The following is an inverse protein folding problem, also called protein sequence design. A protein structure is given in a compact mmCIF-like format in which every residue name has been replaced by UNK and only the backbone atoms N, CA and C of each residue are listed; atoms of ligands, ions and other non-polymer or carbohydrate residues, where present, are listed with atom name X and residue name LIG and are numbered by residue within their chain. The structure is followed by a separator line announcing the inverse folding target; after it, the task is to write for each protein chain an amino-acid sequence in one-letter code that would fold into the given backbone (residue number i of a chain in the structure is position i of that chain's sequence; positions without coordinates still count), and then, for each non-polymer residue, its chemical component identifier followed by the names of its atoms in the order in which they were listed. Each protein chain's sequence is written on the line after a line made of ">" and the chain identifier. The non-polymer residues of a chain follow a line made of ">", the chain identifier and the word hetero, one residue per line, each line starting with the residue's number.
data_IF_038885912211
#
_entry.id   IF_038885912211
#
_cell.length_a   1.000
_cell.length_b   1.000
_cell.length_c   1.000
_cell.angle_alpha   90.00
_cell.angle_beta   90.00
_cell.angle_gamma   90.00
#
_symmetry.space_group_name_H-M   'P 1'
#
loop_
_entity.id
_entity.type
_entity.pdbx_description
1 polymer ?
#
# COMPACT_ATOMS: atom_id res chain seq x y z
N UNK A 1 -15.90 10.26 15.07
CA UNK A 1 -15.13 9.76 16.26
C UNK A 1 -15.52 10.69 17.13
N UNK A 2 -15.87 9.86 18.54
CA UNK A 2 -16.28 10.31 19.29
C UNK A 2 -15.19 9.95 20.42
N UNK A 3 -14.89 10.98 20.70
CA UNK A 3 -13.69 10.57 22.27
C UNK A 3 -13.97 11.39 23.57
N UNK A 4 -14.43 10.37 24.41
CA UNK A 4 -15.32 10.53 25.68
C UNK A 4 -13.48 10.50 26.80
N UNK A 5 -13.32 11.90 27.67
CA UNK A 5 -12.29 12.07 28.09
C UNK A 5 -13.21 11.72 29.65
N UNK A 6 -12.76 10.41 30.24
CA UNK A 6 -12.76 10.24 32.12
C UNK A 6 -11.89 10.29 32.82
N UNK A 7 -11.70 11.72 33.20
CA UNK A 7 -9.88 12.19 33.96
C UNK A 7 -9.22 12.08 32.97
N UNK A 8 -8.16 13.36 33.21
CA UNK A 8 -7.07 13.32 32.25
C UNK A 8 -6.14 12.38 31.83
N UNK A 9 -6.44 11.13 32.52
CA UNK A 9 -5.13 9.84 32.18
C UNK A 9 -6.07 8.79 31.36
N UNK A 10 -7.47 8.89 31.56
CA UNK A 10 -8.12 8.03 30.68
C UNK A 10 -8.66 8.24 29.23
N UNK A 11 -8.67 7.94 27.95
CA UNK A 11 -9.49 8.40 27.10
C UNK A 11 -9.68 6.63 26.03
N UNK A 12 -11.21 7.03 25.99
CA UNK A 12 -12.09 5.69 25.01
C UNK A 12 -12.07 6.69 23.91
N UNK A 13 -11.50 6.19 22.89
CA UNK A 13 -12.28 6.23 21.65
C UNK A 13 -12.93 4.99 20.53
N UNK A 14 -13.85 5.46 20.11
CA UNK A 14 -14.78 4.41 19.18
C UNK A 14 -14.88 5.58 17.78
N UNK A 15 -14.66 4.13 16.75
CA UNK A 15 -14.94 3.98 15.65
C UNK A 15 -15.40 3.38 14.53
N UNK A 16 -16.23 4.16 14.22
CA UNK A 16 -17.23 3.47 13.28
C UNK A 16 -17.43 3.86 12.09
N UNK A 17 -17.14 3.00 10.37
CA UNK A 17 -16.46 3.45 9.13
C UNK A 17 -17.30 2.25 7.96
N UNK A 18 -18.18 2.87 7.49
CA UNK A 18 -18.85 2.09 5.91
C UNK A 18 -18.17 2.49 5.19
N UNK A 19 -17.72 1.78 4.34
CA UNK A 19 -17.66 1.95 2.74
C UNK A 19 -18.76 0.87 1.81
N UNK A 20 -19.54 1.92 1.06
CA UNK A 20 -20.14 1.13 -0.22
C UNK A 20 -19.48 1.60 -1.50
N UNK A 21 -18.94 0.41 -2.50
CA UNK A 21 -18.56 1.41 -3.51
C UNK A 21 -19.25 0.20 -4.97
N UNK A 22 -19.52 0.88 -5.85
CA UNK A 22 -19.47 0.52 -7.26
C UNK A 22 -18.38 1.06 -8.00
N UNK A 23 -18.30 -0.37 -8.89
CA UNK A 23 -17.30 -0.03 -9.76
C UNK A 23 -17.75 -1.18 -11.01
N UNK A 24 -17.91 -0.27 -12.40
CA UNK A 24 -18.41 -0.95 -13.21
C UNK A 24 -17.26 -0.90 -14.38
N UNK A 25 -16.84 -1.59 -15.20
CA UNK A 25 -15.84 -1.95 -16.41
C UNK A 25 -16.16 -2.46 -17.38
N UNK A 26 -16.03 -2.44 -18.64
CA UNK A 26 -15.88 -3.03 -19.83
C UNK A 26 -14.98 -4.15 -19.78
N UNK A 27 -15.73 -5.45 -19.85
CA UNK A 27 -15.17 -6.93 -20.26
C UNK A 27 -15.04 -7.32 -21.47
N UNK A 28 -14.31 -7.34 -22.11
CA UNK A 28 -14.39 -7.88 -23.47
C UNK A 28 -14.69 -9.49 -23.82
N UNK A 29 -16.01 -10.04 -24.65
CA UNK A 29 -16.14 -11.30 -24.81
C UNK A 29 -15.41 -11.49 -25.89
N UNK A 30 -14.49 -12.86 -25.45
CA UNK A 30 -14.09 -13.87 -26.30
C UNK A 30 -14.74 -15.06 -26.39
N UNK A 31 -15.40 -15.24 -27.70
CA UNK A 31 -15.71 -16.21 -28.25
C UNK A 31 -14.91 -17.36 -28.25
N UNK A 32 -14.63 -18.48 -27.77
CA UNK A 32 -13.66 -19.81 -27.71
C UNK A 32 -14.38 -21.08 -28.45
N UNK A 33 -15.28 -20.87 -28.88
CA UNK A 33 -15.92 -22.05 -29.82
C UNK A 33 -15.42 -21.61 -31.01
N UNK A 34 -15.06 -20.20 -31.75
CA UNK A 34 -14.92 -19.90 -32.95
C UNK A 34 -13.24 -20.08 -33.00
N UNK A 35 -12.97 -20.91 -34.27
CA UNK A 35 -11.20 -20.41 -34.30
C UNK A 35 -11.07 -20.22 -35.66
N UNK A 36 -10.14 -18.69 -35.79
CA UNK A 36 -9.78 -18.52 -34.31
C UNK A 36 -10.49 -17.49 -33.64
N UNK A 37 -10.84 -17.44 -32.51
CA UNK A 37 -11.09 -17.27 -30.99
C UNK A 37 -11.58 -15.50 -31.97
N UNK A 38 -13.13 -15.57 -31.92
CA UNK A 38 -13.27 -13.78 -32.27
C UNK A 38 -13.91 -12.89 -30.76
N UNK A 39 -12.90 -11.70 -30.55
CA UNK A 39 -13.02 -10.88 -29.73
C UNK A 39 -14.77 -10.08 -30.21
N UNK A 40 -15.97 -10.60 -29.82
CA UNK A 40 -16.98 -9.12 -29.74
C UNK A 40 -16.53 -8.03 -29.07
N UNK A 41 -16.82 -6.94 -30.08
CA UNK A 41 -16.12 -5.81 -29.77
C UNK A 41 -17.65 -5.29 -28.63
N UNK A 42 -18.78 -6.32 -28.43
CA UNK A 42 -19.94 -5.60 -27.61
C UNK A 42 -19.05 -5.95 -26.04
N UNK A 43 -18.89 -5.27 -24.98
CA UNK A 43 -18.04 -5.25 -24.22
C UNK A 43 -19.65 -5.39 -22.77
N UNK A 44 -19.29 -6.58 -22.59
CA UNK A 44 -20.08 -6.97 -21.48
C UNK A 44 -19.61 -5.37 -20.13
N UNK A 45 -20.73 -4.98 -19.42
CA UNK A 45 -19.88 -4.36 -18.63
C UNK A 45 -19.88 -5.05 -17.06
N UNK A 46 -18.72 -5.83 -16.45
CA UNK A 46 -18.88 -6.30 -15.12
C UNK A 46 -18.94 -5.29 -14.32
N UNK A 47 -19.61 -5.85 -13.23
CA UNK A 47 -20.27 -4.70 -11.97
C UNK A 47 -19.16 -5.70 -10.72
N UNK A 48 -18.62 -4.68 -10.05
CA UNK A 48 -18.03 -5.53 -8.52
C UNK A 48 -18.47 -4.19 -7.71
N UNK A 49 -19.15 -4.81 -6.64
CA UNK A 49 -19.83 -4.11 -5.63
C UNK A 49 -18.97 -4.84 -4.39
N UNK A 50 -18.45 -3.54 -3.31
CA UNK A 50 -17.81 -3.57 -1.80
C UNK A 50 -19.03 -2.91 -1.32
N UNK A 51 -19.25 -4.01 -0.08
CA UNK A 51 -19.26 -3.35 0.96
C UNK A 51 -18.75 -3.76 2.09
N UNK A 52 -18.69 -2.75 3.06
CA UNK A 52 -17.33 -2.82 3.99
C UNK A 52 -17.91 -2.09 5.62
N UNK A 53 -17.45 -2.63 6.58
CA UNK A 53 -18.12 -1.67 7.92
C UNK A 53 -16.88 -2.25 8.73
N UNK A 54 -16.46 -1.29 9.49
CA UNK A 54 -15.47 -1.17 10.48
C UNK A 54 -15.68 -0.66 11.38
N UNK A 55 -15.54 -1.39 12.82
CA UNK A 55 -15.82 -1.26 13.96
C UNK A 55 -14.93 -1.01 14.83
N UNK A 56 -14.24 -0.25 15.71
CA UNK A 56 -13.20 -0.12 16.54
C UNK A 56 -13.26 0.60 17.88
N UNK A 57 -13.18 -0.03 18.77
CA UNK A 57 -13.17 0.45 20.60
C UNK A 57 -11.55 0.31 20.72
N UNK A 58 -10.88 1.63 21.25
CA UNK A 58 -9.94 1.75 22.01
C UNK A 58 -10.17 2.26 23.52
N UNK A 59 -9.24 1.95 24.17
CA UNK A 59 -8.81 2.54 25.69
C UNK A 59 -7.30 2.94 25.48
N UNK A 60 -7.14 3.59 26.18
CA UNK A 60 -5.72 4.64 26.56
C UNK A 60 -6.26 4.95 27.69
N UNK A 61 -4.80 4.53 28.73
CA UNK A 61 -4.71 4.90 29.91
C UNK A 61 -3.27 5.05 30.49
N UNK A 62 -2.67 6.30 31.07
CA UNK A 62 -1.62 6.40 31.63
C UNK A 62 -1.48 6.22 32.93
N UNK A 63 -1.30 4.97 33.55
CA UNK A 63 -1.11 4.35 34.60
C UNK A 63 -0.57 5.18 35.66
N UNK A 64 0.96 5.58 35.21
CA UNK A 64 1.87 6.33 35.73
C UNK A 64 2.32 7.36 34.83
N UNK A 65 3.46 8.23 35.08
CA UNK A 65 3.77 9.02 34.94
C UNK A 65 5.09 8.04 33.63
N UNK A 66 5.61 6.80 33.94
CA UNK A 66 6.49 6.15 33.23
C UNK A 66 5.56 5.01 32.21
N UNK A 67 4.24 4.53 32.62
CA UNK A 67 3.49 3.56 32.14
C UNK A 67 2.13 4.24 31.68
N UNK A 68 2.17 3.91 30.29
CA UNK A 68 1.19 3.72 29.60
C UNK A 68 0.82 2.94 28.95
N UNK A 69 -0.33 2.64 28.59
CA UNK A 69 -1.15 1.48 28.28
C UNK A 69 -2.11 1.86 27.43
N UNK A 70 -2.62 0.46 26.42
CA UNK A 70 -3.71 0.80 25.74
C UNK A 70 -4.00 -0.19 24.79
N UNK A 71 -5.56 -0.84 24.84
CA UNK A 71 -6.24 -1.67 24.61
C UNK A 71 -7.15 -1.27 23.19
N UNK A 72 -7.02 -2.06 22.52
CA UNK A 72 -7.63 -1.67 20.86
C UNK A 72 -8.35 -3.20 20.99
N UNK A 73 -9.81 -3.08 20.44
CA UNK A 73 -10.91 -4.59 20.08
C UNK A 73 -11.40 -3.89 18.90
N UNK A 74 -11.03 -4.48 17.35
CA UNK A 74 -11.58 -4.06 16.17
C UNK A 74 -12.81 -5.53 15.37
N UNK A 75 -13.47 -5.04 14.54
CA UNK A 75 -14.30 -6.40 13.89
C UNK A 75 -14.42 -5.43 12.54
N UNK A 76 -13.96 -6.04 11.66
CA UNK A 76 -14.51 -6.08 10.08
C UNK A 76 -14.98 -6.95 9.42
N UNK A 77 -15.83 -6.70 8.74
CA UNK A 77 -16.54 -7.49 7.96
C UNK A 77 -16.55 -6.84 6.36
N UNK A 78 -16.40 -7.39 5.24
CA UNK A 78 -16.64 -7.29 3.78
C UNK A 78 -17.65 -8.27 3.03
N UNK A 79 -17.93 -7.59 2.34
CA UNK A 79 -19.16 -8.32 1.42
C UNK A 79 -18.73 -7.67 -0.10
N UNK A 80 -17.81 -9.04 -0.95
CA UNK A 80 -17.72 -8.10 -1.66
C UNK A 80 -18.21 -9.03 -3.31
N UNK A 81 -18.70 -8.80 -4.46
CA UNK A 81 -19.39 -9.65 -5.51
C UNK A 81 -18.75 -8.95 -6.90
N UNK A 82 -18.83 -9.86 -7.57
CA UNK A 82 -18.37 -9.62 -9.23
C UNK A 82 -19.35 -9.92 -9.93
N UNK A 83 -20.34 -9.45 -10.89
CA UNK A 83 -21.13 -9.79 -11.70
C UNK A 83 -20.84 -9.53 -13.60
N UNK A 84 -20.85 -10.61 -14.07
CA UNK A 84 -20.81 -9.68 -16.02
C UNK A 84 -21.93 -10.73 -16.37
N UNK A 85 -22.86 -9.53 -16.78
CA UNK A 85 -24.04 -9.73 -17.25
C UNK A 85 -23.79 -10.29 -18.67
N UNK A 86 -24.34 -11.04 -18.95
CA UNK A 86 -24.23 -11.91 -20.20
C UNK A 86 -23.55 -13.53 -20.12
N UNK A 87 -22.84 -13.56 -18.99
CA UNK A 87 -22.71 -14.74 -18.72
C UNK A 87 -23.57 -15.50 -17.73
N UNK A 88 -23.88 -16.86 -18.42
CA UNK A 88 -24.86 -17.34 -17.37
C UNK A 88 -24.32 -18.28 -15.74
N UNK A 89 -23.46 -17.34 -15.44
CA UNK A 89 -22.36 -17.59 -14.03
C UNK A 89 -22.80 -16.97 -12.90
N UNK A 90 -23.38 -17.41 -11.93
CA UNK A 90 -23.56 -16.36 -10.78
C UNK A 90 -22.61 -15.77 -10.42
N UNK A 91 -22.87 -14.44 -9.66
CA UNK A 91 -21.78 -13.65 -9.24
C UNK A 91 -21.03 -14.65 -8.22
N UNK A 92 -19.65 -13.95 -8.43
CA UNK A 92 -18.76 -14.40 -7.41
C UNK A 92 -18.71 -13.58 -6.31
N UNK A 93 -18.84 -14.06 -5.34
CA UNK A 93 -19.34 -13.61 -3.92
C UNK A 93 -18.08 -14.30 -2.81
N UNK A 94 -17.25 -12.84 -2.64
CA UNK A 94 -16.58 -13.33 -1.32
C UNK A 94 -16.91 -12.25 0.02
N UNK A 95 -17.33 -13.42 1.22
CA UNK A 95 -16.86 -12.66 2.00
C UNK A 95 -15.55 -12.55 3.20
N UNK A 96 -15.72 -11.56 3.95
CA UNK A 96 -14.29 -11.42 4.73
C UNK A 96 -14.92 -11.06 6.07
N UNK A 97 -15.12 -11.59 7.10
CA UNK A 97 -15.08 -11.57 8.83
C UNK A 97 -13.56 -11.21 9.25
N UNK A 98 -13.24 -10.08 10.19
CA UNK A 98 -12.04 -10.41 10.76
C UNK A 98 -12.24 -9.51 11.84
N UNK A 99 -11.90 -10.28 13.13
CA UNK A 99 -11.58 -9.60 14.49
C UNK A 99 -10.69 -9.61 14.90
N UNK A 100 -9.92 -8.69 15.73
CA UNK A 100 -8.70 -8.09 16.17
C UNK A 100 -8.69 -7.46 17.70
N UNK A 101 -7.66 -7.92 18.51
CA UNK A 101 -7.50 -6.88 19.54
C UNK A 101 -5.98 -6.91 19.65
N UNK A 102 -6.38 -5.64 20.34
CA UNK A 102 -4.27 -5.39 20.54
C UNK A 102 -4.09 -4.37 21.73
N UNK A 103 -2.94 -5.76 22.91
CA UNK A 103 -2.71 -4.73 23.91
C UNK A 103 -1.06 -4.41 23.48
N UNK A 104 -1.09 -2.98 23.78
CA UNK A 104 0.40 -2.16 24.06
C UNK A 104 0.35 -1.72 25.37
N UNK A 105 1.39 -1.52 25.80
CA UNK A 105 2.12 -0.98 26.48
C UNK A 105 3.60 -0.11 26.25
N UNK A 106 3.27 1.15 26.78
CA UNK A 106 4.53 1.81 26.85
C UNK A 106 5.30 1.94 28.26
N UNK A 107 6.67 2.04 28.05
CA UNK A 107 7.41 2.30 29.44
C UNK A 107 7.96 3.29 28.84
N UNK A 108 8.23 4.70 29.93
CA UNK A 108 9.33 5.85 29.81
C UNK A 108 10.42 6.15 30.75
N UNK A 109 11.54 4.88 30.52
CA UNK A 109 12.04 4.57 31.52
C UNK A 109 12.83 5.97 32.19
N UNK A 110 12.68 6.66 30.97
CA UNK A 110 14.15 8.15 31.11
C UNK A 110 13.79 8.50 29.85
N UNK A 111 14.56 10.07 30.12
CA UNK A 111 14.86 10.87 28.62
C UNK A 111 15.54 9.88 27.14
N UNK A 112 16.07 9.18 27.80
CA UNK A 112 17.05 8.33 26.58
C UNK A 112 16.60 6.68 26.04
N UNK A 113 15.51 6.10 26.72
CA UNK A 113 15.24 4.97 26.80
C UNK A 113 13.41 4.60 26.69
N UNK A 114 13.19 4.16 26.01
CA UNK A 114 11.45 3.98 25.66
C UNK A 114 11.32 2.95 25.40
N UNK A 115 10.63 2.04 25.96
CA UNK A 115 10.21 0.34 25.32
C UNK A 115 8.91 0.32 25.34
N UNK A 116 8.22 -0.15 24.03
CA UNK A 116 7.14 -0.49 23.75
C UNK A 116 6.64 -2.09 23.34
N UNK A 117 5.95 -3.04 24.21
CA UNK A 117 5.87 -4.32 24.04
C UNK A 117 4.22 -4.43 24.26
N UNK A 118 3.83 -5.16 23.37
CA UNK A 118 2.50 -5.83 23.37
C UNK A 118 2.11 -7.35 22.84
N UNK A 119 0.94 -7.57 22.94
CA UNK A 119 0.63 -8.42 22.27
C UNK A 119 -0.66 -8.62 21.33
N UNK A 120 -0.84 -8.95 19.95
CA UNK A 120 -2.19 -8.46 19.15
C UNK A 120 -2.60 -10.25 18.70
N UNK A 121 -4.04 -10.36 18.86
CA UNK A 121 -4.91 -11.97 18.28
C UNK A 121 -5.29 -11.30 17.09
N UNK A 122 -5.57 -11.97 16.01
CA UNK A 122 -6.50 -12.05 15.42
C UNK A 122 -7.08 -13.32 14.52
N UNK A 123 -8.28 -12.86 14.63
CA UNK A 123 -9.19 -14.18 13.43
C UNK A 123 -9.81 -13.57 12.39
N UNK A 124 -9.38 -14.14 11.15
CA UNK A 124 -9.82 -14.08 10.15
C UNK A 124 -10.93 -14.96 9.36
N UNK A 125 -12.35 -14.88 9.11
CA UNK A 125 -12.85 -15.95 8.39
C UNK A 125 -13.20 -15.35 6.59
N UNK A 126 -12.79 -16.45 5.83
CA UNK A 126 -13.17 -16.07 4.21
C UNK A 126 -14.32 -17.05 4.08
N UNK A 127 -15.22 -16.65 3.13
CA UNK A 127 -16.18 -17.77 2.63
C UNK A 127 -16.49 -16.87 1.13
N UNK A 128 -16.03 -17.81 -0.36
CA UNK A 128 -16.11 -17.84 -1.45
C UNK A 128 -16.96 -18.60 -1.83
N UNK A 129 -18.12 -17.82 -2.54
CA UNK A 129 -19.46 -19.04 -3.48
C UNK A 129 -18.82 -18.58 -4.91
N UNK A 130 -18.61 -19.38 -5.68
CA UNK A 130 -19.08 -19.48 -6.96
C UNK A 130 -19.58 -20.74 -7.78
N UNK A 131 -20.03 -21.01 -9.02
CA UNK A 131 -20.14 -21.75 -9.36
C UNK A 131 -19.46 -23.40 -9.77
N UNK A 132 -17.80 -23.20 -9.11
CA UNK A 132 -17.31 -23.88 -9.07
C UNK A 132 -16.91 -24.93 -7.75
N UNK A 133 -16.68 -23.83 -6.68
CA UNK A 133 -16.27 -24.12 -5.25
C UNK A 133 -16.91 -22.99 -4.31
N UNK A 134 -17.65 -23.82 -3.38
CA UNK A 134 -17.27 -22.80 -1.81
C UNK A 134 -16.59 -23.32 -1.04
N UNK A 135 -16.27 -22.34 -0.16
CA UNK A 135 -14.75 -23.13 0.79
C UNK A 135 -14.48 -22.09 1.66
N UNK A 136 -15.26 -22.62 3.13
CA UNK A 136 -14.84 -21.45 4.08
C UNK A 136 -14.30 -22.11 4.77
N UNK A 137 -12.68 -21.47 4.94
CA UNK A 137 -11.44 -21.04 6.00
C UNK A 137 -11.63 -20.28 6.76
N UNK A 138 -10.90 -20.42 7.69
CA UNK A 138 -10.22 -19.39 8.39
C UNK A 138 -9.07 -19.78 9.36
N UNK A 139 -8.33 -18.40 9.56
CA UNK A 139 -7.23 -18.42 10.32
C UNK A 139 -7.14 -17.33 11.42
N UNK A 140 -5.80 -18.01 12.27
CA UNK A 140 -5.74 -17.11 13.67
C UNK A 140 -4.46 -16.57 13.47
N UNK A 141 -4.02 -15.37 14.21
CA UNK A 141 -2.85 -14.84 14.53
C UNK A 141 -2.66 -14.80 15.90
N UNK A 142 -1.31 -15.06 16.69
CA UNK A 142 -1.25 -14.51 18.22
C UNK A 142 0.20 -13.80 17.71
N UNK A 143 0.60 -12.88 17.95
CA UNK A 143 1.70 -12.05 17.86
C UNK A 143 2.24 -11.58 18.92
N UNK A 144 3.21 -11.46 19.78
CA UNK A 144 4.31 -10.50 20.76
C UNK A 144 5.26 -9.91 20.21
N UNK A 145 4.97 -8.31 20.56
CA UNK A 145 6.19 -7.84 19.81
C UNK A 145 6.82 -7.00 20.56
N UNK A 146 7.87 -6.11 20.79
CA UNK A 146 8.65 -5.51 21.76
C UNK A 146 9.77 -4.35 20.37
N UNK A 147 9.89 -3.47 21.20
CA UNK A 147 10.61 -2.51 20.66
C UNK A 147 11.50 -1.25 21.70
N UNK A 148 12.34 -0.95 21.66
CA UNK A 148 13.24 -0.79 21.99
C UNK A 148 13.98 0.22 21.71
N UNK A 149 13.21 1.94 22.09
CA UNK A 149 13.54 3.37 21.50
C UNK A 149 15.22 3.91 22.31
N UNK A 150 16.37 4.38 21.76
CA UNK A 150 17.39 4.61 22.62
C UNK A 150 17.84 5.70 22.05
N UNK A 151 17.54 6.86 22.67
CA UNK A 151 18.06 8.50 22.32
C UNK A 151 18.77 9.15 23.65
N UNK A 152 20.54 8.56 23.64
CA UNK A 152 21.29 8.81 24.20
C UNK A 152 21.93 10.49 24.12
N UNK A 153 21.50 11.09 22.98
CA UNK A 153 21.59 12.26 22.65
C UNK A 153 20.58 12.93 22.18
N UNK A 154 20.37 14.03 22.11
CA UNK A 154 19.67 15.29 21.11
C UNK A 154 19.90 14.97 19.82
N UNK A 155 21.20 14.60 19.43
CA UNK A 155 21.19 14.43 17.88
C UNK A 155 21.54 12.75 17.27
N UNK A 156 20.62 11.93 18.12
CA UNK A 156 20.89 10.27 17.68
C UNK A 156 19.76 9.87 18.66
N UNK A 157 19.27 9.10 17.66
CA UNK A 157 18.14 7.94 18.18
C UNK A 157 18.16 6.58 17.00
N UNK A 158 17.96 5.36 17.66
CA UNK A 158 18.19 4.12 17.30
C UNK A 158 16.91 3.34 18.14
N UNK A 159 16.16 2.70 17.92
CA UNK A 159 14.95 1.49 18.05
C UNK A 159 15.73 0.49 17.18
N UNK A 160 15.16 -0.89 18.26
CA UNK A 160 15.02 -2.48 18.02
C UNK A 160 13.54 -2.54 17.74
N UNK A 161 13.27 -3.02 17.07
CA UNK A 161 11.91 -4.21 17.01
C UNK A 161 11.69 -4.91 16.79
N UNK A 162 11.23 -6.00 17.48
CA UNK A 162 11.20 -7.37 17.13
C UNK A 162 9.78 -7.85 17.28
N UNK A 163 9.38 -9.26 16.45
CA UNK A 163 7.99 -9.61 16.73
C UNK A 163 8.09 -10.90 16.16
N UNK A 164 7.67 -11.86 17.27
CA UNK A 164 7.07 -13.31 16.95
C UNK A 164 5.38 -13.65 16.89
N UNK A 165 5.54 -14.08 16.01
CA UNK A 165 3.94 -14.20 15.50
C UNK A 165 4.00 -15.40 15.06
N UNK A 166 2.77 -16.67 15.94
CA UNK A 166 2.26 -18.41 15.59
C UNK A 166 0.78 -17.89 15.17
N UNK A 167 1.11 -18.03 13.67
CA UNK A 167 -0.13 -18.89 12.74
C UNK A 167 -0.60 -20.01 12.82
N UNK A 168 -2.19 -20.25 12.69
CA UNK A 168 -2.64 -21.40 12.65
C UNK A 168 -2.24 -22.21 11.53
N UNK A 169 -1.75 -21.70 10.17
CA UNK A 169 -1.62 -22.26 9.13
C UNK A 169 -0.06 -22.09 8.60
N UNK A 170 0.49 -20.84 8.86
CA UNK A 170 1.83 -21.14 8.43
C UNK A 170 2.99 -20.93 10.11
N UNK A 171 2.40 -21.49 11.07
CA UNK A 171 3.24 -21.67 12.36
C UNK A 171 4.03 -20.76 12.71
N UNK A 172 5.55 -20.59 13.23
CA UNK A 172 6.01 -19.16 13.99
C UNK A 172 6.94 -18.56 12.95
N UNK A 173 6.48 -17.11 13.15
CA UNK A 173 7.45 -16.75 12.05
C UNK A 173 8.42 -15.50 13.21
N UNK A 174 9.46 -15.18 12.91
CA UNK A 174 10.05 -14.28 13.82
C UNK A 174 10.73 -13.32 12.28
N UNK A 175 10.25 -12.10 12.83
CA UNK A 175 10.32 -10.62 12.17
C UNK A 175 11.15 -9.69 13.33
N UNK A 176 12.55 -8.69 12.74
CA UNK A 176 13.24 -7.68 13.22
C UNK A 176 12.90 -6.28 12.62
N UNK A 177 13.48 -5.35 13.28
CA UNK A 177 13.91 -4.18 12.59
C UNK A 177 14.97 -3.29 13.48
N UNK A 178 15.81 -3.17 12.57
CA UNK A 178 16.70 -2.02 13.43
C UNK A 178 16.46 -0.65 12.42
N UNK A 179 16.62 0.52 13.18
CA UNK A 179 16.30 1.78 12.65
C UNK A 179 17.06 2.75 13.52
N UNK A 180 18.10 3.69 12.97
CA UNK A 180 18.73 4.98 12.99
C UNK A 180 18.42 6.01 12.42
N UNK A 181 17.98 7.44 13.70
CA UNK A 181 18.49 8.80 12.78
C UNK A 181 19.96 9.25 13.68
N UNK A 182 20.47 9.98 13.07
CA UNK A 182 22.08 10.60 13.66
C UNK A 182 21.80 12.14 12.71
N UNK A 183 21.69 13.59 13.25
CA UNK A 183 22.52 14.81 12.94
C UNK A 183 23.69 14.74 13.60
N UNK A 184 24.54 14.83 12.71
CA UNK A 184 25.83 14.71 12.03
C UNK A 184 26.77 15.82 13.52
N UNK A 185 25.91 17.75 13.70
CA UNK A 185 27.13 17.85 14.11
C UNK A 185 26.01 18.38 15.32
N UNK A 186 25.22 17.88 15.83
CA UNK A 186 24.06 18.27 17.31
C UNK A 186 23.08 18.33 16.76
N UNK A 187 22.41 18.80 18.07
CA UNK A 187 20.59 19.14 17.47
C UNK A 187 20.20 19.56 16.00
N UNK A 188 20.82 20.94 16.02
CA UNK A 188 20.55 22.05 15.05
C UNK A 188 20.89 21.34 14.03
N UNK A 189 21.97 20.58 13.86
CA UNK A 189 22.77 19.89 12.16
C UNK A 189 21.86 20.49 11.57
N UNK A 190 22.32 20.77 10.61
CA UNK A 190 21.92 21.30 9.11
C UNK A 190 22.01 19.66 7.82
N UNK A 191 22.87 18.47 8.62
CA UNK A 191 22.70 17.02 8.07
C UNK A 191 22.29 16.17 8.97
N UNK A 192 21.80 15.31 8.81
CA UNK A 192 20.91 14.19 9.60
C UNK A 192 20.89 12.96 8.52
N UNK A 193 21.92 11.69 8.82
CA UNK A 193 22.21 10.24 8.14
C UNK A 193 21.22 9.69 9.20
N UNK A 194 20.20 9.05 8.36
CA UNK A 194 19.20 8.37 9.00
C UNK A 194 19.49 6.60 8.20
N UNK A 195 19.01 5.65 8.94
CA UNK A 195 18.69 4.05 7.72
C UNK A 195 18.21 2.98 8.76
N UNK A 196 17.76 1.94 7.80
CA UNK A 196 17.16 1.13 8.52
C UNK A 196 16.76 -0.52 7.82
N UNK A 197 17.01 -1.36 8.71
CA UNK A 197 17.59 -2.61 8.31
C UNK A 197 16.55 -3.59 8.61
N UNK A 198 15.63 -4.46 8.18
CA UNK A 198 14.76 -5.13 9.25
C UNK A 198 14.35 -6.92 8.11
N UNK A 199 13.57 -7.53 8.50
CA UNK A 199 13.12 -8.84 7.82
C UNK A 199 11.76 -8.47 8.18
N UNK A 200 10.85 -9.17 7.34
CA UNK A 200 9.74 -9.44 6.99
C UNK A 200 9.00 -10.60 5.97
N UNK A 201 7.64 -10.75 6.17
CA UNK A 201 7.17 -12.13 5.54
C UNK A 201 5.79 -11.93 5.02
N UNK A 202 5.10 -12.80 4.28
CA UNK A 202 3.84 -12.63 3.30
C UNK A 202 2.84 -14.10 3.42
N UNK A 203 2.14 -14.22 4.59
CA UNK A 203 1.54 -15.38 4.24
C UNK A 203 0.98 -15.50 2.72
N UNK A 204 0.40 -16.63 2.12
CA UNK A 204 -0.27 -16.59 1.02
C UNK A 204 -1.86 -16.35 0.93
N UNK A 205 -2.50 -15.99 0.51
CA UNK A 205 -3.88 -14.84 0.45
C UNK A 205 -4.68 -16.20 0.34
N UNK A 206 -5.45 -16.15 0.45
CA UNK A 206 -6.47 -16.84 0.44
C UNK A 206 -6.96 -17.40 -0.66
N UNK A 207 -7.11 -16.22 -1.54
CA UNK A 207 -7.23 -16.88 -3.42
C UNK A 207 -5.77 -17.38 -3.88
N UNK A 208 -4.83 -17.05 -3.70
CA UNK A 208 -4.07 -17.92 -3.62
C UNK A 208 -3.72 -19.40 -3.49
N UNK A 209 -4.05 -19.57 -2.75
CA UNK A 209 -4.44 -21.37 -1.68
C UNK A 209 -5.72 -21.99 -2.52
N UNK A 210 -6.87 -21.46 -2.70
CA UNK A 210 -8.18 -21.84 -3.11
C UNK A 210 -9.04 -21.49 -4.13
N UNK A 211 -8.56 -20.61 -5.40
CA UNK A 211 -8.68 -19.88 -6.35
C UNK A 211 -9.22 -21.46 -6.75
N UNK A 212 -10.52 -21.41 -7.67
CA UNK A 212 -10.90 -22.28 -8.11
C UNK A 212 -11.64 -22.07 -10.03
N UNK A 213 -11.24 -20.49 -10.66
CA UNK A 213 -12.29 -20.18 -11.33
C UNK A 213 -11.37 -19.53 -12.40
N UNK A 214 -12.18 -19.01 -13.78
CA UNK A 214 -11.80 -18.54 -14.78
C UNK A 214 -10.61 -19.09 -15.18
N UNK A 215 -10.02 -20.36 -14.97
CA UNK A 215 -8.40 -20.71 -15.62
C UNK A 215 -7.79 -20.60 -14.18
N UNK A 216 -8.00 -20.16 -13.21
CA UNK A 216 -6.73 -20.04 -11.94
C UNK A 216 -7.51 -21.36 -10.82
N UNK A 217 -6.00 -21.56 -10.81
CA UNK A 217 -5.98 -22.79 -9.88
C UNK A 217 -5.57 -22.67 -8.98
N UNK A 218 -6.23 -22.79 -7.53
CA UNK A 218 -5.34 -22.01 -6.45
C UNK A 218 -4.39 -23.03 -5.83
N UNK A 219 -2.87 -22.79 -5.00
CA UNK A 219 -2.06 -23.95 -4.56
C UNK A 219 -2.16 -23.72 -3.07
N UNK A 220 -2.83 -24.97 -2.62
CA UNK A 220 -2.56 -25.03 -0.98
C UNK A 220 -1.19 -25.22 -0.37
N UNK A 221 -0.03 -25.69 -1.12
CA UNK A 221 0.90 -25.76 -1.03
C UNK A 221 2.32 -25.31 -0.77
N UNK A 222 1.70 -23.79 -0.95
CA UNK A 222 2.29 -22.50 -0.78
C UNK A 222 3.19 -22.30 0.58
N UNK A 223 4.42 -22.19 0.35
CA UNK A 223 5.07 -21.31 1.45
C UNK A 223 5.27 -19.39 1.42
N UNK A 224 5.34 -19.33 2.70
CA UNK A 224 5.64 -18.27 3.05
C UNK A 224 6.16 -17.29 2.64
N UNK A 225 6.51 -16.12 1.72
CA UNK A 225 7.32 -15.48 1.21
C UNK A 225 8.01 -14.58 2.35
N UNK A 226 9.44 -14.69 1.97
CA UNK A 226 10.35 -14.24 3.44
C UNK A 226 10.86 -12.69 2.69
N UNK A 227 10.93 -11.68 3.37
CA UNK A 227 11.58 -10.55 3.00
C UNK A 227 12.87 -10.04 3.89
N UNK A 228 14.24 -9.44 3.46
CA UNK A 228 15.20 -8.47 4.20
C UNK A 228 14.79 -7.39 3.32
N UNK A 229 15.19 -6.58 4.12
CA UNK A 229 15.51 -4.81 3.05
C UNK A 229 16.05 -3.71 4.35
N UNK A 230 16.61 -2.94 3.49
CA UNK A 230 17.27 -2.10 4.07
C UNK A 230 17.30 -0.67 3.42
N UNK A 231 17.67 0.33 3.88
CA UNK A 231 17.76 1.69 3.31
C UNK A 231 18.58 2.87 4.26
N UNK A 232 19.22 3.54 3.72
CA UNK A 232 20.28 4.55 3.91
C UNK A 232 20.47 5.83 3.41
N UNK A 233 20.24 6.86 4.02
CA UNK A 233 19.69 8.58 3.32
C UNK A 233 20.78 9.27 4.31
N UNK A 234 20.81 10.77 3.58
CA UNK A 234 21.24 11.70 4.20
C UNK A 234 20.33 12.83 3.38
N UNK A 235 19.82 13.06 4.67
CA UNK A 235 19.59 14.81 4.72
C UNK A 235 20.39 15.85 4.66
N UNK A 236 19.93 16.92 3.55
CA UNK A 236 20.43 18.40 3.87
C UNK A 236 19.47 19.35 3.89
N UNK A 237 19.74 20.14 5.10
CA UNK A 237 18.52 21.05 5.18
C UNK A 237 19.82 22.13 4.37
N UNK A 238 19.23 22.72 3.47
CA UNK A 238 20.12 23.73 2.54
C UNK A 238 20.02 25.40 2.75
N UNK A 239 18.34 25.57 3.63
CA UNK A 239 18.24 26.89 4.03
C UNK A 239 17.17 26.73 4.63
N UNK A 240 16.74 27.89 5.60
CA UNK A 240 15.27 27.74 6.24
C UNK A 240 14.07 27.43 5.48
N UNK A 241 13.70 26.13 5.90
CA UNK A 241 12.70 25.23 5.81
C UNK A 241 12.84 24.57 4.36
N UNK A 242 13.99 24.32 3.53
CA UNK A 242 14.43 24.00 2.00
C UNK A 242 15.47 22.66 2.75
N UNK A 243 15.14 21.38 2.07
CA UNK A 243 15.50 20.14 2.63
C UNK A 243 16.03 19.36 1.13
N UNK A 244 16.83 18.77 0.79
CA UNK A 244 17.20 18.14 -0.21
C UNK A 244 17.96 16.64 0.63
N UNK A 245 17.26 15.33 -0.24
CA UNK A 245 17.69 13.88 0.78
C UNK A 245 17.92 13.10 -0.40
N UNK A 246 19.09 12.25 0.01
CA UNK A 246 20.02 11.03 -1.09
C UNK A 246 19.30 10.11 -0.19
N UNK A 247 18.67 8.87 -0.48
CA UNK A 247 18.33 7.69 0.42
C UNK A 247 18.81 6.21 -1.10
N UNK A 248 19.97 5.94 -0.86
CA UNK A 248 19.76 4.31 -1.29
C UNK A 248 19.21 2.98 -0.87
N UNK A 249 17.83 2.34 -1.19
CA UNK A 249 17.15 1.41 -0.95
C UNK A 249 17.50 -0.15 -1.80
N UNK A 250 17.55 -0.96 -0.76
CA UNK A 250 17.43 -2.37 -1.30
C UNK A 250 16.52 -3.13 0.01
N UNK A 251 15.95 -4.33 -1.27
CA UNK A 251 15.04 -5.41 -0.65
C UNK A 251 15.05 -6.33 -1.44
N UNK A 252 15.41 -7.65 -0.38
CA UNK A 252 15.49 -8.89 -1.57
C UNK A 252 14.11 -10.02 -0.77
N UNK A 253 13.31 -10.11 -1.46
CA UNK A 253 12.14 -11.60 -0.87
C UNK A 253 12.83 -12.70 -1.74
N UNK A 254 12.54 -14.26 -0.80
CA UNK A 254 12.82 -14.94 -1.45
C UNK A 254 11.30 -15.90 -1.48
N UNK A 255 11.31 -17.07 -1.65
CA UNK A 255 10.04 -17.59 -1.92
C UNK A 255 8.75 -16.78 -2.57
N UNK A 256 8.96 -15.56 -3.32
CA UNK A 256 8.26 -14.74 -4.13
C UNK A 256 6.96 -15.48 -4.54
N UNK A 257 6.15 -15.25 -3.74
CA UNK A 257 4.61 -16.25 -4.92
C UNK A 257 3.95 -15.35 -5.39
N UNK A 258 3.81 -15.87 -6.90
CA UNK A 258 3.86 -15.37 -8.16
C UNK A 258 3.00 -16.49 -8.81
N UNK A 259 2.74 -16.35 -10.38
CA UNK A 259 1.61 -17.02 -11.21
C UNK A 259 2.67 -17.60 -11.89
N UNK A 260 2.36 -19.09 -12.15
CA UNK A 260 2.46 -19.77 -13.48
C UNK A 260 1.79 -20.61 -14.19
N UNK A 261 1.26 -20.64 -15.56
CA UNK A 261 0.77 -21.31 -16.29
C UNK A 261 1.35 -23.27 -16.36
N UNK A 262 0.62 -23.67 -16.60
CA UNK A 262 0.75 -25.26 -16.10
C UNK A 262 -0.26 -25.76 -17.94
N UNK A 263 0.16 -26.87 -18.21
CA UNK A 263 -0.43 -27.01 -19.40
C UNK A 263 -0.03 -26.24 -20.72
N UNK A 264 -0.97 -26.83 -21.83
CA UNK A 264 -1.29 -25.99 -23.12
C UNK A 264 -2.29 -26.35 -23.69
N UNK A 265 -2.81 -25.34 -24.25
CA UNK A 265 -4.52 -25.23 -24.54
C UNK A 265 -5.15 -26.43 -25.29
N UNK A 266 -6.38 -26.58 -25.22
CA UNK A 266 -7.31 -26.05 -24.31
C UNK A 266 -7.05 -26.20 -22.92
N UNK A 267 -6.40 -27.49 -22.50
CA UNK A 267 -6.66 -27.65 -21.25
C UNK A 267 -5.44 -27.24 -20.37
N UNK A 268 -4.88 -25.46 -20.34
CA UNK A 268 -4.05 -24.48 -19.92
C UNK A 268 -4.65 -24.18 -18.30
N UNK A 269 -3.83 -23.77 -17.57
CA UNK A 269 -4.27 -23.16 -16.50
C UNK A 269 -3.29 -22.00 -15.86
N UNK A 270 -4.10 -21.58 -14.67
CA UNK A 270 -2.68 -20.41 -14.38
C UNK A 270 -3.13 -20.52 -12.83
N UNK A 271 -1.91 -20.74 -12.31
CA UNK A 271 -1.68 -21.48 -10.47
C UNK A 271 -0.74 -20.81 -9.99
N UNK A 272 -0.66 -20.65 -8.34
CA UNK A 272 0.53 -20.01 -7.43
C UNK A 272 1.73 -20.60 -7.78
N UNK A 273 2.64 -20.34 -7.31
CA UNK A 273 3.90 -20.65 -7.12
C UNK A 273 4.71 -20.07 -6.53
N UNK A 274 5.73 -20.45 -5.58
CA UNK A 274 6.97 -20.09 -4.94
C UNK A 274 8.45 -19.93 -5.87
N UNK A 275 8.57 -18.59 -6.41
CA UNK A 275 9.73 -18.25 -7.20
C UNK A 275 11.22 -18.85 -6.41
N UNK A 276 11.81 -18.24 -6.76
CA UNK A 276 13.34 -18.47 -5.93
C UNK A 276 13.59 -16.79 -5.32
N UNK A 277 13.32 -15.75 -6.15
CA UNK A 277 13.60 -14.58 -5.37
C UNK A 277 13.37 -13.65 -6.57
N UNK A 278 13.23 -12.50 -5.33
CA UNK A 278 13.01 -11.09 -6.31
C UNK A 278 13.91 -10.04 -5.41
N UNK A 279 14.18 -9.22 -6.44
CA UNK A 279 15.32 -8.37 -5.73
C UNK A 279 15.13 -6.85 -6.06
N UNK A 280 14.81 -5.89 -5.33
CA UNK A 280 14.44 -4.36 -5.58
C UNK A 280 15.51 -3.36 -5.21
N UNK A 281 15.93 -2.59 -6.35
CA UNK A 281 17.35 -1.68 -5.26
C UNK A 281 16.96 -0.24 -6.18
N UNK A 282 17.60 0.58 -5.45
CA UNK A 282 17.96 2.23 -6.28
C UNK A 282 18.17 3.11 -5.62
N UNK A 283 17.41 4.17 -5.77
CA UNK A 283 18.28 5.70 -5.44
C UNK A 283 16.82 6.51 -5.38
N UNK A 284 16.74 7.10 -4.24
CA UNK A 284 15.49 8.11 -3.94
C UNK A 284 16.49 9.61 -3.96
N UNK A 285 15.83 10.56 -4.85
CA UNK A 285 16.68 11.93 -4.57
C UNK A 285 15.26 12.75 -4.47
N UNK A 286 15.03 13.76 -2.92
CA UNK A 286 13.94 14.75 -3.18
C UNK A 286 14.48 15.44 -2.38
N UNK A 287 13.90 16.84 -2.64
CA UNK A 287 13.81 18.48 -2.45
C UNK A 287 12.12 18.50 -2.10
N UNK A 288 12.17 19.63 -1.26
CA UNK A 288 11.21 20.37 -0.22
C UNK A 288 11.31 21.54 0.36
N UNK A 289 10.69 22.47 0.34
CA UNK A 289 11.12 23.88 0.93
C UNK A 289 9.68 24.46 0.92
N UNK A 290 9.89 25.33 2.12
CA UNK A 290 8.66 26.66 1.98
C UNK A 290 9.33 27.79 1.87
N UNK A 291 9.03 28.95 1.05
CA UNK A 291 9.73 30.34 1.31
C UNK A 291 9.03 31.29 2.04
N UNK A 292 9.37 31.69 2.97
CA UNK A 292 8.85 32.82 3.62
C UNK A 292 8.61 34.14 2.96
N UNK A 293 7.24 33.73 1.90
CA UNK A 293 7.07 34.74 1.30
C UNK A 293 6.11 35.37 1.67
N UNK A 294 4.86 36.34 0.77
CA UNK A 294 3.69 36.67 1.24
C UNK A 294 2.58 35.79 1.30
N UNK A 295 3.11 34.92 0.57
CA UNK A 295 2.19 33.85 -0.22
C UNK A 295 2.06 32.20 -0.13
N UNK A 296 3.11 31.95 1.21
CA UNK A 296 3.23 31.16 1.58
C UNK A 296 3.74 29.55 0.78
N UNK A 297 4.56 30.59 -0.59
CA UNK A 297 4.65 29.31 -1.58
C UNK A 297 5.81 28.19 -1.09
N UNK A 298 5.52 27.27 -1.92
CA UNK A 298 6.15 25.69 -1.54
C UNK A 298 6.57 24.77 -2.76
N UNK A 299 7.25 23.79 -2.44
CA UNK A 299 7.56 22.94 -3.23
C UNK A 299 8.15 21.72 -2.91
N UNK A 300 7.91 20.50 -3.66
CA UNK A 300 8.12 19.18 -3.67
C UNK A 300 8.81 18.80 -4.78
N UNK A 301 9.79 18.15 -4.67
CA UNK A 301 10.08 17.38 -5.62
C UNK A 301 10.79 15.80 -5.65
N UNK A 302 10.59 14.81 -6.02
CA UNK A 302 11.40 13.64 -6.15
C UNK A 302 11.62 12.84 -7.42
N UNK A 303 12.77 12.04 -6.98
CA UNK A 303 13.13 11.48 -8.40
C UNK A 303 13.50 10.42 -7.93
N UNK A 304 13.03 8.85 -8.17
CA UNK A 304 13.38 7.44 -8.10
C UNK A 304 13.65 6.63 -9.26
N UNK A 305 15.04 6.29 -9.10
CA UNK A 305 15.40 4.97 -9.62
C UNK A 305 15.45 3.95 -9.04
N UNK A 306 14.59 3.12 -9.65
CA UNK A 306 14.17 1.75 -9.10
C UNK A 306 14.64 0.45 -9.94
N UNK A 307 15.58 -0.48 -9.77
CA UNK A 307 16.11 -1.95 -10.31
C UNK A 307 15.20 -2.93 -9.79
N UNK A 308 13.69 -2.79 -10.36
CA UNK A 308 12.61 -4.40 -9.92
C UNK A 308 13.24 -5.39 -10.71
N UNK A 309 13.74 -6.39 -10.08
CA UNK A 309 13.57 -7.61 -10.66
C UNK A 309 13.53 -9.32 -10.40
N UNK A 310 12.91 -10.03 -10.94
CA UNK A 310 12.54 -11.17 -10.52
C UNK A 310 12.83 -12.97 -11.14
N UNK A 311 13.65 -13.72 -11.01
CA UNK A 311 13.80 -15.36 -11.62
C UNK A 311 12.60 -15.26 -12.39
N UNK A 312 12.94 -15.95 -13.59
CA UNK A 312 12.12 -16.11 -14.55
C UNK A 312 11.93 -17.81 -14.45
N UNK A 313 10.55 -18.66 -14.06
CA UNK A 313 10.00 -19.86 -13.96
C UNK A 313 10.73 -20.65 -14.80
N UNK A 314 11.60 -21.80 -14.65
CA UNK A 314 12.07 -22.70 -15.71
C UNK A 314 13.37 -21.97 -16.48
N UNK A 315 13.96 -21.05 -16.59
CA UNK A 315 14.97 -19.91 -17.02
C UNK A 315 16.00 -19.51 -16.04
N UNK A 316 17.13 -19.27 -16.72
CA UNK A 316 17.90 -19.09 -15.41
C UNK A 316 18.46 -17.17 -15.68
N UNK A 317 17.13 -16.79 -16.36
CA UNK A 317 17.08 -15.10 -16.78
C UNK A 317 16.80 -14.37 -15.68
N UNK A 318 17.24 -13.43 -15.20
CA UNK A 318 16.23 -12.15 -14.18
C UNK A 318 15.36 -11.21 -14.92
N UNK A 319 14.54 -11.48 -14.78
CA UNK A 319 13.64 -10.18 -15.90
C UNK A 319 13.56 -9.20 -15.02
N UNK A 320 13.01 -8.03 -15.42
CA UNK A 320 11.88 -6.94 -14.89
C UNK A 320 10.75 -7.46 -14.38
N UNK A 321 10.73 -7.09 -12.69
CA UNK A 321 9.35 -7.04 -12.48
C UNK A 321 8.41 -6.47 -13.96
N UNK A 322 6.95 -6.75 -14.00
CA UNK A 322 6.02 -6.79 -14.58
C UNK A 322 5.26 -5.71 -14.28
N UNK A 323 4.52 -4.67 -15.05
CA UNK A 323 4.29 -3.27 -14.26
C UNK A 323 4.64 -2.55 -13.08
N UNK A 324 5.84 -2.30 -13.53
CA UNK A 324 7.01 -1.31 -13.14
C UNK A 324 8.10 -0.29 -13.99
N UNK A 325 7.84 0.75 -13.37
CA UNK A 325 8.68 1.79 -14.03
C UNK A 325 10.52 2.03 -13.39
N UNK A 326 10.95 1.94 -14.04
CA UNK A 326 12.40 2.04 -13.77
C UNK A 326 12.76 3.49 -13.21
N UNK A 327 12.13 4.52 -13.60
CA UNK A 327 12.21 5.52 -13.13
C UNK A 327 10.78 6.87 -12.92
N UNK A 328 10.78 7.12 -11.86
CA UNK A 328 9.68 7.74 -11.68
C UNK A 328 9.99 8.85 -11.24
N UNK A 329 9.40 10.15 -11.78
CA UNK A 329 9.25 11.79 -11.14
C UNK A 329 8.27 12.24 -10.82
N UNK A 330 8.21 12.88 -9.66
CA UNK A 330 7.38 13.71 -9.12
C UNK A 330 7.85 15.14 -8.75
N UNK A 331 7.11 16.12 -8.82
CA UNK A 331 7.01 17.76 -8.58
C UNK A 331 5.87 18.09 -8.16
N UNK A 332 5.73 19.36 -7.27
CA UNK A 332 4.63 20.08 -7.13
C UNK A 332 4.99 21.47 -6.99
N UNK A 333 4.14 22.39 -7.19
CA UNK A 333 4.90 23.54 -6.62
C UNK A 333 3.30 24.24 -6.03
N UNK A 334 3.52 25.17 -5.21
CA UNK A 334 2.08 25.39 -4.74
C UNK A 334 2.56 26.96 -3.70
N UNK A 335 0.73 27.67 -4.10
CA UNK A 335 1.29 28.95 -3.41
C UNK A 335 -0.35 29.73 -2.89
N UNK A 336 -0.79 30.80 -2.22
CA UNK A 336 -1.73 30.99 -1.50
C UNK A 336 -1.14 32.32 -1.66
N UNK A 337 -1.69 32.86 -2.83
CA UNK A 337 -1.71 34.00 -3.75
C UNK A 337 -2.81 34.85 -2.70
N UNK A 338 -3.57 34.68 -1.87
CA UNK A 338 -4.80 35.42 -1.10
C UNK A 338 -4.79 34.35 -0.07
N UNK A 339 -5.89 35.08 1.10
CA UNK A 339 -5.93 34.34 2.03
C UNK A 339 -6.80 33.47 1.51
N UNK A 340 -6.49 31.81 2.84
CA UNK A 340 -7.68 31.19 2.56
C UNK A 340 -7.76 29.98 1.65
N UNK A 341 -6.70 30.73 0.05
CA UNK A 341 -7.01 30.00 -1.50
C UNK A 341 -5.41 29.66 -1.41
N UNK A 342 -5.45 28.20 -1.42
CA UNK A 342 -3.94 27.23 -1.90
C UNK A 342 -4.27 27.40 -3.37
N UNK A 343 -3.40 27.33 -4.73
CA UNK A 343 -3.30 26.90 -5.86
C UNK A 343 -2.14 25.99 -5.97
N UNK A 344 -2.20 25.27 -6.92
CA UNK A 344 -1.23 24.67 -6.86
C UNK A 344 -0.87 23.76 -8.37
N UNK A 345 0.60 23.42 -9.10
CA UNK A 345 0.58 22.96 -9.81
C UNK A 345 1.40 21.28 -9.54
N UNK A 346 1.51 20.09 -10.17
CA UNK A 346 1.95 18.85 -10.51
C UNK A 346 2.32 18.48 -11.29
N UNK A 347 3.59 17.55 -11.51
CA UNK A 347 3.58 16.76 -12.67
C UNK A 347 3.96 15.42 -12.00
N UNK A 348 3.52 14.19 -12.62
CA UNK A 348 4.30 13.21 -12.58
C UNK A 348 4.48 12.28 -14.17
N UNK A 349 6.17 11.55 -14.26
CA UNK A 349 6.16 11.36 -15.24
C UNK A 349 6.69 9.39 -14.47
N UNK A 350 6.84 8.41 -15.53
CA UNK A 350 7.42 7.33 -15.19
C UNK A 350 7.91 6.84 -16.72
N UNK A 351 9.32 6.24 -16.59
CA UNK A 351 9.50 5.74 -17.50
C UNK A 351 10.25 4.22 -17.45
N UNK A 352 10.81 3.87 -18.63
CA UNK A 352 11.30 2.29 -18.84
C UNK A 352 10.32 1.27 -18.44
N UNK A 353 9.05 1.12 -18.62
CA UNK A 353 8.31 0.26 -18.10
C UNK A 353 7.61 -0.61 -18.91
N UNK A 354 7.28 -1.80 -18.48
CA UNK A 354 7.03 -2.87 -18.66
C UNK A 354 5.48 -3.19 -18.60
N UNK A 355 5.31 -3.99 -19.49
CA UNK A 355 3.48 -4.64 -18.88
C UNK A 355 3.76 -5.84 -17.90
N UNK A 356 2.67 -6.62 -18.01
CA UNK A 356 2.52 -8.09 -17.89
C UNK A 356 3.02 -9.52 -18.77
N UNK A 357 3.58 -8.80 -19.94
CA UNK A 357 4.16 -9.85 -21.16
C UNK A 357 5.82 -9.56 -21.16
N UNK A 358 5.89 -8.43 -20.52
CA UNK A 358 7.31 -8.00 -20.30
C UNK A 358 7.57 -6.96 -21.54
N UNK A 359 6.50 -6.59 -22.13
CA UNK A 359 6.79 -5.89 -23.61
C UNK A 359 6.76 -4.32 -22.67
N UNK A 360 8.01 -3.88 -23.35
CA UNK A 360 8.13 -2.09 -23.51
C UNK A 360 6.91 -1.49 -23.23
N UNK A 361 6.52 -0.32 -22.36
CA UNK A 361 5.21 -0.04 -22.51
C UNK A 361 5.68 1.81 -22.96
N UNK A 362 5.21 3.02 -23.58
CA UNK A 362 5.40 4.14 -23.57
C UNK A 362 5.75 5.07 -22.38
N UNK A 363 6.71 5.32 -22.52
CA UNK A 363 6.95 6.64 -21.28
C UNK A 363 5.54 7.69 -20.85
N UNK A 364 5.03 8.02 -19.84
CA UNK A 364 4.26 9.34 -19.96
C UNK A 364 4.41 10.06 -18.91
N UNK A 365 3.82 11.27 -19.35
CA UNK A 365 4.27 12.73 -18.42
C UNK A 365 2.58 13.14 -18.17
N UNK A 366 2.50 13.14 -17.20
CA UNK A 366 0.69 13.75 -16.87
C UNK A 366 1.21 15.10 -15.94
N UNK A 367 0.14 15.70 -15.79
CA UNK A 367 0.39 17.25 -15.22
C UNK A 367 -0.72 17.57 -14.62
N UNK A 368 -1.19 17.90 -13.37
CA UNK A 368 -2.16 18.29 -12.93
C UNK A 368 -2.31 19.88 -12.19
N UNK A 369 -3.33 20.51 -12.06
CA UNK A 369 -3.90 21.13 -11.39
C UNK A 369 -4.52 21.30 -10.10
N UNK A 370 -4.53 22.06 -9.11
CA UNK A 370 -5.58 22.11 -7.72
C UNK A 370 -5.83 23.20 -7.53
N UNK A 371 -6.89 23.34 -6.56
CA UNK A 371 -6.73 24.53 -5.96
C UNK A 371 -7.72 23.94 -4.57
N UNK A 372 -7.74 24.48 -3.37
CA UNK A 372 -8.42 24.57 -2.16
C UNK A 372 -8.66 26.06 -1.61
N UNK A 373 -10.12 25.97 -0.85
CA UNK A 373 -10.16 27.18 -0.86
C UNK A 373 -11.32 27.53 0.68
N UNK A 374 -10.48 27.63 1.79
CA UNK A 374 -11.04 27.90 3.20
C UNK A 374 -12.24 28.73 3.16
N UNK A 375 -13.27 28.07 3.31
CA UNK A 375 -14.77 29.21 3.23
C UNK A 375 -14.83 29.48 4.84
N UNK A 376 -14.73 28.93 5.58
CA UNK A 376 -15.07 29.30 7.08
C UNK A 376 -13.66 28.39 8.11
N UNK A 377 -13.66 28.47 9.15
CA UNK A 377 -12.67 27.61 9.57
C UNK A 377 -12.92 26.42 9.97
N UNK A 378 -14.81 25.52 9.59
CA UNK A 378 -15.08 24.04 9.43
C UNK A 378 -15.51 23.62 8.20
N UNK A 379 -15.02 24.67 6.84
CA UNK A 379 -15.83 24.84 5.78
C UNK A 379 -14.21 24.67 4.31
N UNK A 380 -14.16 23.96 3.61
CA UNK A 380 -13.39 23.63 2.61
C UNK A 380 -13.79 23.23 1.23
N UNK A 381 -13.34 23.69 0.28
CA UNK A 381 -13.67 23.94 -1.00
C UNK A 381 -12.37 23.02 -1.69
N UNK A 382 -12.34 22.11 -2.63
CA UNK A 382 -11.42 21.51 -3.56
C UNK A 382 -12.00 21.02 -4.67
N UNK A 383 -10.92 21.78 -5.70
CA UNK A 383 -10.82 21.42 -6.76
C UNK A 383 -9.78 20.54 -7.65
N UNK A 384 -9.75 19.94 -8.32
CA UNK A 384 -8.71 19.20 -8.77
C UNK A 384 -9.07 18.71 -10.62
N UNK A 385 -7.56 19.52 -11.52
CA UNK A 385 -7.75 18.97 -12.65
C UNK A 385 -6.36 17.65 -12.91
N UNK A 386 -6.52 16.84 -13.59
CA UNK A 386 -6.11 15.67 -13.62
C UNK A 386 -5.61 15.52 -15.14
N UNK A 387 -4.35 15.06 -15.30
CA UNK A 387 -4.00 14.63 -16.40
C UNK A 387 -4.15 16.33 -17.60
N UNK A 388 -4.29 17.04 -17.48
CA UNK A 388 -4.31 18.38 -17.90
C UNK A 388 -3.63 18.65 -19.43
N UNK A 389 -2.71 17.94 -19.76
CA UNK A 389 -2.71 18.11 -21.25
C UNK A 389 -3.47 17.14 -22.02
N UNK A 390 -4.84 15.94 -21.30
CA UNK A 390 -5.24 14.89 -21.66
C UNK A 390 -4.26 14.28 -22.75
N UNK A 391 -3.49 13.61 -22.16
CA UNK A 391 -2.42 12.36 -22.49
C UNK A 391 -3.16 11.04 -22.51
N UNK A 392 -3.12 10.50 -23.65
CA UNK A 392 -3.39 8.78 -23.61
C UNK A 392 -2.26 7.96 -23.68
N UNK A 393 -1.82 7.34 -22.94
CA UNK A 393 -1.12 6.32 -22.95
C UNK A 393 -1.56 5.25 -22.19
N UNK A 394 -0.73 3.87 -22.33
CA UNK A 394 -1.23 2.93 -22.02
C UNK A 394 -0.47 2.35 -20.55
N UNK A 395 -1.64 1.94 -19.62
CA UNK A 395 -1.16 1.75 -17.80
C UNK A 395 -0.60 0.29 -18.14
N UNK A 396 -1.51 -0.39 -18.84
CA UNK A 396 -0.74 -1.93 -18.89
C UNK A 396 -1.78 -2.63 -20.23
N UNK A 397 -1.01 -3.68 -20.70
CA UNK A 397 -1.47 -4.65 -21.41
C UNK A 397 -1.60 -6.01 -20.65
N UNK A 398 -3.40 -6.38 -20.47
CA UNK A 398 -3.62 -8.00 -20.28
C UNK A 398 -3.29 -8.64 -21.38
N UNK A 399 -3.00 -9.62 -20.75
CA UNK A 399 -2.94 -11.08 -22.02
C UNK A 399 -4.32 -11.45 -22.38
N UNK A 400 -5.30 -11.03 -21.40
CA UNK A 400 -6.89 -11.81 -21.67
C UNK A 400 -7.54 -10.09 -22.51
N UNK A 401 -7.25 -9.00 -21.55
CA UNK A 401 -8.32 -7.95 -21.87
C UNK A 401 -7.61 -6.51 -23.34
N UNK A 402 -6.57 -6.80 -23.59
CA UNK A 402 -5.63 -6.22 -24.47
C UNK A 402 -5.33 -4.98 -23.44
N UNK A 403 -4.69 -3.99 -24.37
CA UNK A 403 -4.19 -2.55 -23.96
C UNK A 403 -5.51 -1.91 -23.26
N UNK A 404 -4.85 -1.38 -21.74
CA UNK A 404 -5.96 -0.48 -20.44
C UNK A 404 -5.21 0.83 -20.80
N UNK A 405 -5.50 1.36 -21.43
CA UNK A 405 -5.26 2.99 -21.20
C UNK A 405 -5.64 3.89 -20.14
N UNK A 406 -4.93 4.54 -19.81
CA UNK A 406 -5.03 5.91 -18.49
C UNK A 406 -6.73 6.69 -19.13
N UNK A 407 -6.98 7.22 -17.82
CA UNK A 407 -8.11 8.20 -17.98
C UNK A 407 -7.43 9.36 -18.40
N UNK A 408 -8.45 10.43 -19.44
CA UNK A 408 -8.24 11.47 -20.29
C UNK A 408 -7.89 12.95 -19.02
N UNK A 409 -8.09 13.60 -19.32
CA UNK A 409 -8.66 14.60 -18.67
C UNK A 409 -9.44 14.25 -17.46
N UNK A 410 -9.77 14.53 -16.34
CA UNK A 410 -10.41 14.29 -15.36
C UNK A 410 -10.66 15.51 -14.52
N UNK A 411 -11.43 16.11 -14.24
CA UNK A 411 -12.10 17.20 -13.59
C UNK A 411 -12.50 16.86 -12.02
N UNK A 412 -12.11 17.49 -10.60
CA UNK A 412 -12.88 16.33 -9.25
C UNK A 412 -13.00 17.77 -8.23
N UNK A 413 -14.34 17.60 -7.77
CA UNK A 413 -14.58 18.70 -6.88
C UNK A 413 -15.00 18.33 -5.59
N UNK A 414 -14.80 18.80 -4.35
CA UNK A 414 -15.39 18.10 -3.16
C UNK A 414 -15.58 19.37 -1.99
N UNK A 415 -15.57 19.22 -0.47
CA UNK A 415 -16.34 19.68 0.38
C UNK A 415 -15.45 19.11 1.46
N UNK A 416 -14.90 19.13 2.16
CA UNK A 416 -14.53 18.96 3.45
C UNK A 416 -15.25 19.98 4.39
N UNK A 417 -15.96 19.29 5.26
CA UNK A 417 -16.53 19.76 6.65
C UNK A 417 -16.20 19.31 7.76
N UNK A 418 -15.37 19.70 8.65
CA UNK A 418 -15.06 19.69 10.11
C UNK A 418 -16.08 20.11 10.97
N UNK A 419 -16.39 19.21 12.18
CA UNK A 419 -17.55 19.56 13.04
C UNK A 419 -16.87 19.37 14.57
#
# INVERSE_FOLDING_TARGET
>A
QRQMCIRDRVKVGFTYRRLDSYFEYPTPYVDYDQWPAVTDPHLYNTEDKNRSNLVTGRVDAEITKLWSTSFMIGHYNMDYSTHTPGFDFQPNVMCNRRFQTEWRNALTWNKEWKTVAGMAWDRSDYMSENNYVAKDEWQSTLAFFAEQMWAPTDNFDASVALRLEHDSVWNNHFTWRYSNSWKVTGKDSPTRIFGSVGSGFRAPTYFEQYAANYGYVGNPDLDVSKSLGGDLGVEQRLADNHYASVTGFWTRINDEIGTRSVGTWPNSYTTYDNFSHATSYGVEVAFKGQFKDAWNSGYYANYTFTMPKRDSIGKYETIQMANTARHTINAEVYTSPVEKLTVGFGVTSAMGRTDYNYARLDNFFTARLFARYQVTDNVAFHVRVENLFDQNFIITNDYNFGPRQARGLGVFGGVTVEF
#
